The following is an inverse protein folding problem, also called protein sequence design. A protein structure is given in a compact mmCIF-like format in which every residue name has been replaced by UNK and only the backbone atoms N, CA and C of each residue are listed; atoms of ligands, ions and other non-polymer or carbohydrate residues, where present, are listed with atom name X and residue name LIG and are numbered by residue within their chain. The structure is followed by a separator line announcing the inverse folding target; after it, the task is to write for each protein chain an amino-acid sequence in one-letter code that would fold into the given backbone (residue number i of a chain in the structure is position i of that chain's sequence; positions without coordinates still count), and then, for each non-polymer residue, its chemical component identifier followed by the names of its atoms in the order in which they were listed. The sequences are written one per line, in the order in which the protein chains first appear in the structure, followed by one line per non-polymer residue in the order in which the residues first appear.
data_IF_892439753713
#
_entry.id   IF_892439753713
#
_cell.length_a   1.000
_cell.length_b   1.000
_cell.length_c   1.000
_cell.angle_alpha   90.00
_cell.angle_beta   90.00
_cell.angle_gamma   90.00
#
_symmetry.space_group_name_H-M   'P 1'
#
loop_
_entity.id
_entity.type
_entity.pdbx_description
1 polymer ?
#
# COMPACT_ATOMS: atom_id res chain seq x y z
N UNK A 1 54.06 41.27 24.63
CA UNK A 1 53.77 40.33 23.64
C UNK A 1 52.61 39.50 23.85
N UNK A 2 51.35 39.95 23.22
CA UNK A 2 50.04 39.53 23.52
C UNK A 2 49.76 38.56 22.27
N UNK A 3 48.86 37.11 22.46
CA UNK A 3 48.94 36.50 21.92
C UNK A 3 47.60 36.28 22.01
N UNK A 4 47.09 36.17 20.85
CA UNK A 4 45.33 36.49 20.08
C UNK A 4 45.22 34.90 19.84
N UNK A 5 44.49 34.06 20.35
CA UNK A 5 43.89 33.08 20.19
C UNK A 5 42.89 32.94 19.43
N UNK A 6 42.71 32.69 17.88
CA UNK A 6 41.50 33.16 16.82
C UNK A 6 40.51 31.49 17.18
N UNK A 7 40.05 31.70 17.89
CA UNK A 7 38.67 30.71 17.53
C UNK A 7 38.03 30.07 16.57
N UNK A 8 38.16 29.13 15.62
CA UNK A 8 37.80 29.28 14.17
C UNK A 8 36.36 28.22 14.67
N UNK A 9 34.95 29.47 14.29
CA UNK A 9 33.80 28.39 14.73
C UNK A 9 33.26 27.94 13.34
N UNK A 10 33.89 26.22 13.75
CA UNK A 10 32.99 25.25 12.06
C UNK A 10 31.51 25.35 12.54
N UNK A 11 30.64 26.33 11.99
CA UNK A 11 29.19 25.88 11.62
C UNK A 11 28.91 24.47 10.60
N UNK A 12 29.04 23.77 11.04
CA UNK A 12 28.48 22.38 10.06
C UNK A 12 26.79 23.00 10.13
N UNK A 13 26.76 23.14 8.69
CA UNK A 13 25.59 23.32 7.65
C UNK A 13 24.88 22.52 7.46
N UNK A 14 23.87 21.57 8.45
CA UNK A 14 23.79 19.88 7.62
C UNK A 14 22.55 20.91 6.59
N UNK A 15 22.65 20.60 5.40
CA UNK A 15 21.55 20.56 4.36
C UNK A 15 21.08 19.31 4.22
N UNK A 16 19.57 19.81 5.17
CA UNK A 16 19.04 18.51 5.15
C UNK A 16 18.33 18.90 3.81
N UNK A 17 17.67 17.86 2.86
CA UNK A 17 17.04 18.14 1.75
C UNK A 17 15.91 18.15 2.14
N UNK A 18 15.13 19.05 1.31
CA UNK A 18 13.71 19.82 1.64
C UNK A 18 12.71 18.30 1.18
N UNK A 19 12.05 17.37 2.68
CA UNK A 19 11.03 16.42 2.51
C UNK A 19 10.00 17.37 1.30
N UNK A 20 10.06 16.84 0.14
CA UNK A 20 8.83 17.35 -0.94
C UNK A 20 7.45 16.93 -0.23
N UNK A 21 6.75 17.47 0.66
CA UNK A 21 5.31 16.81 0.83
C UNK A 21 4.61 17.23 -0.41
N UNK A 22 4.55 16.44 -1.20
CA UNK A 22 3.17 16.70 -1.94
C UNK A 22 1.78 16.52 -1.73
N UNK A 23 1.12 17.83 -1.96
CA UNK A 23 -0.33 17.62 -1.44
C UNK A 23 -1.51 16.99 -2.47
N UNK A 24 -2.03 16.01 -1.70
CA UNK A 24 -2.70 14.95 -2.52
C UNK A 24 -3.99 15.39 -2.80
N UNK A 25 -4.90 15.93 -3.63
CA UNK A 25 -6.10 16.18 -4.03
C UNK A 25 -6.94 15.04 -4.58
N UNK A 26 -7.47 14.80 -3.98
CA UNK A 26 -8.78 13.63 -3.73
C UNK A 26 -9.73 14.09 -5.14
N UNK A 27 -9.82 13.76 -5.92
CA UNK A 27 -10.98 14.16 -7.28
C UNK A 27 -11.61 12.49 -6.89
N UNK A 28 -12.78 13.02 -6.06
CA UNK A 28 -14.10 11.58 -6.19
C UNK A 28 -14.52 11.89 -7.94
N UNK A 29 -14.15 10.94 -8.71
CA UNK A 29 -14.82 10.91 -10.09
C UNK A 29 -16.58 9.97 -10.24
N UNK A 30 -16.01 9.65 -9.13
CA UNK A 30 -17.73 8.59 -9.00
C UNK A 30 -17.79 8.86 -7.23
N UNK A 31 -18.91 8.73 -6.81
CA UNK A 31 -19.44 8.76 -5.48
C UNK A 31 -19.30 7.36 -5.01
N UNK A 32 -19.07 6.54 -5.63
CA UNK A 32 -18.24 4.47 -4.99
C UNK A 32 -17.54 4.36 -4.56
N UNK A 33 -16.36 5.69 -4.61
CA UNK A 33 -15.14 5.82 -3.87
C UNK A 33 -15.06 6.60 -3.15
N UNK A 34 -13.83 6.25 -2.04
CA UNK A 34 -13.20 7.07 -1.34
C UNK A 34 -12.04 7.04 -1.14
N UNK A 35 -10.72 7.62 -1.64
CA UNK A 35 -9.51 7.24 -1.71
C UNK A 35 -8.97 8.05 0.00
N UNK A 36 -7.96 6.96 0.42
CA UNK A 36 -7.59 7.71 1.80
C UNK A 36 -5.85 6.79 2.41
N UNK A 37 -5.52 7.52 3.12
CA UNK A 37 -4.07 6.63 4.15
C UNK A 37 -2.72 7.07 2.64
N UNK A 38 -3.13 8.09 2.05
CA UNK A 38 -2.08 7.92 1.37
C UNK A 38 -0.67 8.43 1.24
N UNK A 39 0.09 7.98 0.63
CA UNK A 39 1.76 8.32 0.74
C UNK A 39 2.12 8.42 -0.32
N UNK A 40 3.18 9.14 -0.78
CA UNK A 40 4.45 8.85 -1.77
C UNK A 40 5.65 9.05 -1.02
N UNK A 41 6.57 8.64 -2.18
CA UNK A 41 8.39 8.70 -2.21
C UNK A 41 8.98 8.44 -3.22
N UNK A 42 10.26 9.04 -3.66
CA UNK A 42 10.84 8.71 -4.78
C UNK A 42 12.01 7.66 -4.56
N UNK A 43 12.04 6.26 -5.19
CA UNK A 43 13.44 5.32 -4.86
C UNK A 43 14.45 5.42 -5.25
N UNK A 44 15.56 5.23 -5.25
CA UNK A 44 17.04 5.42 -6.11
C UNK A 44 17.27 5.40 -7.44
N UNK A 45 15.93 4.53 -7.91
CA UNK A 45 15.77 5.04 -9.25
C UNK A 45 15.13 5.57 -10.16
N UNK A 46 15.02 6.66 -9.23
CA UNK A 46 14.09 8.11 -9.28
C UNK A 46 12.35 7.51 -9.67
N UNK A 47 12.34 6.47 -9.38
CA UNK A 47 10.67 6.03 -9.56
C UNK A 47 10.22 6.82 -8.60
N UNK A 48 8.60 6.97 -8.86
CA UNK A 48 7.84 7.85 -7.86
C UNK A 48 6.76 6.66 -7.37
N UNK A 49 6.70 6.21 -6.07
CA UNK A 49 5.89 5.45 -5.28
C UNK A 49 4.70 6.14 -5.18
N UNK A 50 3.82 6.03 -5.36
CA UNK A 50 2.11 6.75 -4.66
C UNK A 50 1.57 5.38 -4.02
N UNK A 51 1.50 5.58 -2.30
CA UNK A 51 0.63 4.24 -1.83
C UNK A 51 -0.71 4.76 -1.68
N UNK A 52 -1.48 4.00 -1.46
CA UNK A 52 -3.20 4.67 -0.78
C UNK A 52 -4.01 2.79 -0.38
N UNK A 53 -5.40 3.58 -0.17
CA UNK A 53 -6.31 2.71 -0.36
C UNK A 53 -7.76 3.27 -0.52
N UNK A 54 -8.32 2.19 -1.37
CA UNK A 54 -9.71 2.54 -2.08
C UNK A 54 -10.61 2.36 -0.99
N UNK A 55 -11.78 2.68 -0.79
CA UNK A 55 -12.56 2.22 0.05
C UNK A 55 -14.10 2.50 -1.10
N UNK A 56 -14.30 1.08 -0.99
CA UNK A 56 -15.78 1.18 -1.76
C UNK A 56 -16.85 1.85 -0.87
N UNK A 57 -17.67 3.07 -1.50
CA UNK A 57 -18.36 3.73 -0.45
C UNK A 57 -19.98 2.96 -0.94
N UNK A 58 -20.19 2.43 -2.33
CA UNK A 58 -21.42 1.94 -2.63
C UNK A 58 -21.61 0.89 -1.38
N UNK A 59 -23.01 1.24 -2.09
CA UNK A 59 -24.01 -0.37 -1.67
C UNK A 59 -23.66 -1.63 -2.82
N UNK A 60 -22.66 -1.78 -3.53
CA UNK A 60 -22.77 -2.95 -4.16
C UNK A 60 -21.40 -3.10 -4.38
N UNK A 61 -21.33 -4.86 -4.59
CA UNK A 61 -19.94 -5.06 -5.16
C UNK A 61 -19.10 -4.29 -6.30
N UNK A 62 -17.59 -4.02 -6.24
CA UNK A 62 -16.95 -3.64 -7.27
C UNK A 62 -16.34 -4.40 -7.57
N UNK A 63 -16.40 -4.94 -8.79
CA UNK A 63 -14.53 -5.76 -9.61
C UNK A 63 -13.85 -4.74 -10.34
N UNK A 64 -12.56 -4.98 -10.56
CA UNK A 64 -11.61 -4.30 -12.15
C UNK A 64 -11.58 -2.75 -11.12
N UNK A 65 -11.44 -2.82 -9.69
CA UNK A 65 -10.91 -1.21 -9.11
C UNK A 65 -9.83 -0.94 -9.55
N UNK A 66 -9.23 0.60 -10.30
CA UNK A 66 -8.24 1.06 -10.31
C UNK A 66 -8.03 2.03 -10.10
N UNK A 67 -6.85 2.55 -9.85
CA UNK A 67 -6.41 3.73 -9.25
C UNK A 67 -6.02 4.28 -10.31
N UNK A 68 -6.16 5.74 -10.13
CA UNK A 68 -5.37 6.49 -11.19
C UNK A 68 -4.95 7.68 -10.61
N UNK A 69 -3.51 8.05 -11.33
CA UNK A 69 -2.60 9.12 -10.74
C UNK A 69 -3.13 10.07 -11.98
N UNK A 70 -2.78 11.77 -12.01
CA UNK A 70 -2.34 12.38 -12.68
C UNK A 70 -1.50 13.46 -11.97
N UNK A 71 -0.54 13.60 -12.33
CA UNK A 71 0.79 13.98 -12.73
C UNK A 71 1.32 15.34 -13.04
N UNK A 72 1.23 16.65 -12.37
CA UNK A 72 1.37 17.88 -12.58
C UNK A 72 2.67 18.58 -12.47
N UNK A 73 3.74 19.04 -12.83
CA UNK A 73 4.47 20.12 -12.68
C UNK A 73 4.01 21.44 -11.95
N UNK A 74 5.03 22.57 -11.45
CA UNK A 74 5.11 23.64 -10.78
C UNK A 74 4.08 24.45 -11.47
N UNK A 75 3.75 24.45 -12.94
CA UNK A 75 3.03 25.60 -13.37
C UNK A 75 1.78 24.53 -13.73
N UNK A 76 1.58 23.53 -13.52
CA UNK A 76 0.10 22.84 -13.42
C UNK A 76 0.03 22.23 -14.55
N UNK A 77 0.92 22.47 -15.58
CA UNK A 77 0.87 21.13 -16.15
C UNK A 77 0.81 19.83 -16.23
N UNK A 78 -0.15 18.90 -16.97
CA UNK A 78 -0.14 17.62 -16.73
C UNK A 78 1.14 16.87 -17.56
N UNK A 79 2.01 16.07 -16.51
CA UNK A 79 3.04 15.26 -16.94
C UNK A 79 2.88 14.21 -17.41
N UNK A 80 2.07 13.36 -16.68
CA UNK A 80 1.59 11.66 -17.50
C UNK A 80 0.49 11.54 -16.22
N UNK A 81 -0.33 10.22 -17.07
CA UNK A 81 -1.23 9.15 -16.02
C UNK A 81 -1.00 7.84 -16.01
N UNK A 82 -0.93 7.35 -14.70
CA UNK A 82 -0.92 6.18 -14.42
C UNK A 82 -1.98 5.79 -13.70
N UNK A 83 -2.29 4.43 -14.07
CA UNK A 83 -3.16 3.59 -13.40
C UNK A 83 -2.91 2.82 -12.90
N UNK A 84 -3.06 1.43 -12.10
CA UNK A 84 -3.16 0.33 -11.29
C UNK A 84 -4.28 -0.14 -10.70
N UNK A 85 -4.56 -1.59 -11.03
CA UNK A 85 -5.48 -2.19 -10.42
C UNK A 85 -5.21 -2.22 -8.86
N UNK A 86 -6.29 -2.13 -8.30
CA UNK A 86 -6.06 -2.10 -6.28
C UNK A 86 -5.45 -4.12 -6.43
N UNK A 87 -5.12 -4.67 -5.45
CA UNK A 87 -4.79 -5.86 -4.69
C UNK A 87 -5.99 -6.49 -4.41
N UNK A 88 -7.47 -6.24 -4.54
CA UNK A 88 -8.22 -7.34 -4.59
C UNK A 88 -9.12 -7.18 -5.41
N UNK A 89 -9.29 -8.33 -6.01
CA UNK A 89 -10.06 -8.73 -7.82
C UNK A 89 -11.68 -8.18 -7.47
N UNK A 90 -11.94 -8.43 -6.27
CA UNK A 90 -13.25 -7.82 -5.78
C UNK A 90 -13.46 -6.86 -4.54
N UNK A 91 -14.64 -5.59 -4.45
CA UNK A 91 -14.18 -4.75 -3.23
C UNK A 91 -15.65 -4.92 -2.86
N UNK A 92 -16.07 -5.40 -1.94
CA UNK A 92 -17.65 -5.55 -1.30
C UNK A 92 -18.21 -4.23 -0.49
N UNK A 93 -18.97 -3.97 -0.65
CA UNK A 93 -19.48 -2.50 0.26
C UNK A 93 -19.06 -2.47 1.58
N UNK A 94 -18.47 -0.93 1.85
CA UNK A 94 -17.68 -0.79 2.70
C UNK A 94 -16.21 -1.28 2.59
N UNK A 95 -15.76 -2.59 2.08
CA UNK A 95 -14.70 -3.25 1.31
C UNK A 95 -13.23 -1.90 1.44
N UNK A 96 -12.47 -1.96 1.91
CA UNK A 96 -10.58 -1.59 1.53
C UNK A 96 -10.06 -2.27 0.40
N UNK A 97 -9.87 -1.37 -0.52
CA UNK A 97 -8.43 -2.20 -1.44
C UNK A 97 -7.00 -1.49 -1.33
N UNK A 98 -6.10 -2.12 -0.91
CA UNK A 98 -4.89 -1.01 -1.28
C UNK A 98 -3.78 -0.86 -2.77
N UNK A 99 -3.62 -0.15 -2.73
CA UNK A 99 -3.21 0.23 -4.05
C UNK A 99 -1.83 0.57 -4.16
N UNK A 100 -0.65 0.57 -5.14
CA UNK A 100 0.31 1.31 -5.46
C UNK A 100 0.40 1.78 -6.89
N UNK A 101 0.32 2.98 -7.23
CA UNK A 101 0.89 3.64 -8.74
C UNK A 101 2.21 3.94 -8.99
N UNK A 102 2.85 3.42 -9.80
CA UNK A 102 4.28 3.81 -10.08
C UNK A 102 4.21 4.74 -10.92
N UNK A 103 4.96 5.84 -10.72
CA UNK A 103 5.77 7.15 -11.76
C UNK A 103 6.98 6.67 -12.71
N UNK A 104 6.72 6.08 -13.69
CA UNK A 104 8.01 5.72 -14.34
C UNK A 104 8.39 6.27 -14.94
N UNK A 105 8.19 7.27 -15.52
CA UNK A 105 9.14 8.33 -16.28
C UNK A 105 10.16 9.04 -15.46
N UNK A 106 11.31 8.40 -15.27
CA UNK A 106 12.53 9.00 -14.68
C UNK A 106 12.89 10.49 -14.85
N UNK A 107 12.31 10.22 -16.20
CA UNK A 107 12.71 11.77 -16.66
C UNK A 107 12.51 13.34 -15.81
N UNK A 108 10.88 12.85 -15.60
CA UNK A 108 9.98 13.96 -15.09
C UNK A 108 10.08 13.79 -13.33
N UNK A 109 10.23 12.95 -12.98
CA UNK A 109 10.08 12.14 -11.53
C UNK A 109 10.67 13.71 -10.85
N UNK A 110 11.66 14.17 -11.04
CA UNK A 110 12.24 15.90 -10.31
C UNK A 110 11.18 17.00 -10.49
N UNK A 111 10.56 16.83 -11.47
CA UNK A 111 9.79 18.07 -11.57
C UNK A 111 8.09 17.81 -11.26
N UNK A 112 7.53 16.89 -11.12
CA UNK A 112 6.63 16.55 -10.38
C UNK A 112 6.50 16.98 -9.39
N UNK A 113 5.39 18.31 -9.03
CA UNK A 113 4.64 18.72 -7.79
C UNK A 113 3.61 18.70 -7.17
N UNK A 114 2.69 18.26 -7.94
CA UNK A 114 1.23 18.02 -7.05
C UNK A 114 0.71 16.34 -8.21
N UNK A 115 -0.01 15.65 -7.80
CA UNK A 115 -0.50 14.30 -8.22
C UNK A 115 -2.10 13.89 -7.56
N UNK A 116 -3.04 13.93 -8.49
CA UNK A 116 -4.02 13.96 -8.29
C UNK A 116 -4.86 12.72 -8.18
N UNK A 117 -5.51 12.24 -7.80
CA UNK A 117 -5.79 10.62 -7.68
C UNK A 117 -7.40 10.44 -8.01
N UNK A 118 -7.60 9.61 -8.45
CA UNK A 118 -9.30 9.10 -8.33
C UNK A 118 -9.20 7.10 -8.62
N UNK A 119 -10.20 7.21 -8.73
CA UNK A 119 -10.69 5.70 -8.69
C UNK A 119 -11.98 4.99 -9.55
N UNK A 120 -11.97 3.98 -10.16
CA UNK A 120 -13.05 3.30 -11.45
C UNK A 120 -12.88 2.08 -10.60
N UNK A 121 -14.17 1.27 -11.14
CA UNK A 121 -14.45 0.21 -11.21
C UNK A 121 -16.19 -0.30 -11.16
N UNK A 122 -16.10 -1.65 -11.91
CA UNK A 122 -17.47 -1.73 -12.35
C UNK A 122 -18.37 -2.55 -11.49
N UNK A 123 -19.40 -2.02 -10.89
CA UNK A 123 -20.14 -3.21 -10.63
C UNK A 123 -20.33 -4.32 -10.95
N UNK A 124 -20.14 -5.38 -9.73
CA UNK A 124 -20.43 -6.77 -10.39
C UNK A 124 -21.70 -7.48 -9.35
N UNK A 125 -22.60 -8.46 -9.87
CA UNK A 125 -23.49 -9.29 -9.11
C UNK A 125 -22.97 -10.33 -8.04
N UNK A 126 -22.06 -10.48 -8.00
CA UNK A 126 -21.58 -11.62 -7.44
C UNK A 126 -19.87 -10.96 -6.96
N UNK A 127 -20.35 -10.50 -5.31
CA UNK A 127 -19.32 -10.61 -4.22
C UNK A 127 -18.49 -11.29 -3.83
N UNK A 128 -17.58 -11.72 -2.99
CA UNK A 128 -16.64 -12.60 -2.74
C UNK A 128 -17.11 -12.70 -1.11
N UNK A 129 -18.22 -13.63 -0.29
CA UNK A 129 -18.46 -13.83 0.35
C UNK A 129 -17.22 -13.79 1.72
N UNK A 130 -16.87 -13.41 2.79
CA UNK A 130 -16.26 -13.44 4.18
C UNK A 130 -15.80 -14.87 4.61
N UNK A 131 -14.81 -16.02 4.10
CA UNK A 131 -14.76 -17.30 4.51
C UNK A 131 -13.60 -17.66 4.76
N UNK A 132 -13.22 -16.98 4.47
CA UNK A 132 -11.54 -16.60 4.95
C UNK A 132 -11.16 -16.17 5.98
N UNK A 133 -10.26 -17.16 6.98
CA UNK A 133 -9.93 -16.39 8.19
C UNK A 133 -8.12 -16.13 8.22
N UNK A 134 -7.74 -15.31 8.46
CA UNK A 134 -5.87 -14.83 8.49
C UNK A 134 -5.62 -14.66 9.60
N UNK A 135 -5.01 -14.62 10.04
CA UNK A 135 -4.01 -14.41 11.63
C UNK A 135 -2.29 -14.51 11.37
N UNK A 136 -1.84 -13.70 11.73
CA UNK A 136 -0.84 -13.28 11.94
C UNK A 136 0.38 -13.89 12.93
N UNK A 137 1.20 -14.93 12.89
CA UNK A 137 1.72 -15.35 13.84
C UNK A 137 3.25 -14.37 14.50
N UNK A 138 4.23 -14.14 13.92
CA UNK A 138 4.96 -13.16 13.69
C UNK A 138 5.44 -11.88 12.64
N UNK A 139 5.99 -11.06 13.22
CA UNK A 139 6.63 -10.02 12.26
C UNK A 139 7.54 -9.56 12.92
N UNK A 140 8.78 -9.08 11.77
CA UNK A 140 9.84 -8.99 12.31
C UNK A 140 10.48 -7.90 10.79
N UNK A 141 11.15 -6.87 11.03
CA UNK A 141 12.41 -6.20 10.58
C UNK A 141 13.59 -6.44 10.72
N UNK A 142 14.46 -6.90 9.67
CA UNK A 142 15.42 -7.31 9.36
C UNK A 142 16.53 -6.36 9.58
N UNK A 143 17.75 -6.71 9.72
CA UNK A 143 19.29 -5.70 9.53
C UNK A 143 19.10 -5.07 8.25
N UNK A 144 19.00 -5.93 7.12
CA UNK A 144 18.86 -5.40 5.93
C UNK A 144 17.78 -4.70 5.92
N UNK A 145 16.92 -4.23 6.41
CA UNK A 145 15.39 -3.65 6.41
C UNK A 145 14.48 -4.16 5.22
N UNK A 146 14.49 -5.61 5.39
CA UNK A 146 13.45 -6.38 5.04
C UNK A 146 12.27 -6.29 5.94
N UNK A 147 10.63 -6.42 6.07
CA UNK A 147 9.61 -6.63 6.86
C UNK A 147 9.30 -7.70 6.55
N UNK A 148 9.58 -8.61 7.33
CA UNK A 148 8.85 -10.15 6.87
C UNK A 148 7.51 -10.24 7.61
N UNK A 149 6.58 -11.05 7.71
CA UNK A 149 5.17 -11.23 7.98
C UNK A 149 4.94 -12.83 7.69
N UNK A 150 4.58 -13.32 8.71
CA UNK A 150 4.75 -15.23 8.51
C UNK A 150 2.92 -15.21 9.04
N UNK A 151 2.28 -16.21 9.30
CA UNK A 151 0.53 -16.39 9.61
C UNK A 151 0.19 -17.39 8.89
N UNK A 152 -0.96 -17.68 9.34
CA UNK A 152 -1.95 -18.44 8.89
C UNK A 152 -3.37 -18.49 8.19
N UNK A 153 -3.82 -19.56 7.64
CA UNK A 153 -5.15 -18.80 6.55
C UNK A 153 -5.97 -20.23 6.90
N UNK A 154 -7.55 -19.90 7.84
CA UNK A 154 -8.41 -20.97 7.57
C UNK A 154 -9.55 -20.78 6.37
N UNK A 155 -9.57 -21.94 6.11
CA UNK A 155 -11.05 -21.29 4.94
C UNK A 155 -12.16 -22.27 5.49
N UNK A 156 -13.25 -21.35 6.03
CA UNK A 156 -14.27 -21.65 6.92
C UNK A 156 -15.37 -21.84 5.79
N UNK A 157 -15.53 -21.87 4.44
CA UNK A 157 -16.69 -21.59 4.01
C UNK A 157 -16.54 -23.08 3.27
N UNK A 158 -17.63 -23.43 2.36
CA UNK A 158 -18.18 -24.30 1.53
C UNK A 158 -17.36 -24.73 0.43
N UNK A 159 -16.57 -24.39 -0.35
CA UNK A 159 -15.84 -24.65 -1.30
C UNK A 159 -14.58 -24.49 -0.63
N UNK A 160 -13.55 -25.39 -2.20
CA UNK A 160 -12.37 -25.19 -1.85
C UNK A 160 -11.76 -23.90 -2.20
N UNK A 161 -11.06 -22.95 -1.60
CA UNK A 161 -10.67 -21.56 -1.74
C UNK A 161 -9.23 -22.02 -2.55
N UNK A 162 -9.42 -21.51 -4.05
CA UNK A 162 -8.14 -21.82 -4.98
C UNK A 162 -7.85 -20.56 -4.96
N UNK A 163 -6.18 -20.54 -5.49
CA UNK A 163 -5.79 -19.47 -5.53
C UNK A 163 -5.44 -18.41 -4.60
N UNK A 164 -5.62 -19.01 -3.14
CA UNK A 164 -5.63 -17.91 -2.22
C UNK A 164 -4.23 -17.21 -1.92
N UNK A 165 -4.53 -15.64 -1.74
CA UNK A 165 -3.28 -14.85 -1.82
C UNK A 165 -3.69 -13.97 -0.58
N UNK A 166 -2.78 -13.88 0.37
CA UNK A 166 -2.47 -12.34 1.49
C UNK A 166 -2.02 -11.24 0.96
N UNK A 167 -2.20 -10.72 1.36
CA UNK A 167 -2.36 -8.95 0.72
C UNK A 167 -1.97 -8.27 2.56
N UNK A 168 -0.39 -7.68 2.59
CA UNK A 168 -0.29 -7.08 3.71
C UNK A 168 0.13 -5.46 3.20
N UNK A 169 -0.71 -4.71 4.48
CA UNK A 169 -0.52 -2.99 4.14
C UNK A 169 0.03 -2.92 5.03
N UNK A 170 1.06 -2.50 4.87
CA UNK A 170 2.08 -1.52 5.86
C UNK A 170 1.76 0.19 6.34
N UNK A 171 1.83 0.41 7.30
CA UNK A 171 1.31 1.86 7.75
C UNK A 171 2.66 2.48 8.69
N UNK A 172 2.51 3.51 8.35
CA UNK A 172 3.81 4.49 9.20
C UNK A 172 2.45 4.60 10.59
N UNK A 173 3.27 5.67 11.44
CA UNK A 173 2.75 6.30 12.84
C UNK A 173 1.83 7.75 12.53
N UNK A 174 1.30 7.88 11.48
CA UNK A 174 0.18 8.33 11.11
C UNK A 174 -0.96 7.75 10.18
N UNK A 175 -0.98 6.37 10.42
CA UNK A 175 -1.55 5.61 9.43
C UNK A 175 -1.42 5.99 8.18
N UNK A 176 -0.65 6.51 7.21
CA UNK A 176 -0.35 6.38 5.69
C UNK A 176 0.11 5.05 5.37
N UNK A 177 -0.32 4.63 4.50
CA UNK A 177 0.18 3.27 3.76
C UNK A 177 1.53 3.68 3.04
N UNK A 178 2.37 3.00 3.46
CA UNK A 178 4.21 3.33 2.97
C UNK A 178 4.43 1.67 2.12
N UNK A 179 3.90 0.63 2.45
CA UNK A 179 4.83 -0.64 1.39
C UNK A 179 3.21 -1.41 1.86
N UNK A 180 3.27 -2.34 0.31
CA UNK A 180 2.65 -3.63 0.08
C UNK A 180 3.45 -4.45 0.11
N UNK A 181 3.10 -5.88 0.56
CA UNK A 181 3.79 -7.12 0.51
C UNK A 181 2.22 -8.13 -0.30
N UNK A 182 2.66 -9.01 -0.54
CA UNK A 182 1.95 -10.47 -1.27
C UNK A 182 2.29 -11.41 -0.85
N UNK A 183 2.09 -12.73 -0.52
CA UNK A 183 2.42 -13.91 -0.69
C UNK A 183 0.76 -14.91 -1.03
N UNK A 184 1.22 -15.78 -1.78
CA UNK A 184 0.25 -17.31 -2.00
C UNK A 184 0.50 -18.19 -0.54
N UNK A 185 -1.22 -18.31 -0.49
CA UNK A 185 -0.74 -19.34 0.68
C UNK A 185 -0.30 -21.12 0.48
N UNK A 186 0.14 -21.47 1.28
CA UNK A 186 0.66 -22.99 0.86
C UNK A 186 0.07 -24.00 1.95
N UNK A 187 -0.56 -24.67 1.34
CA UNK A 187 -1.22 -24.85 0.03
C UNK A 187 -1.70 -23.57 -0.27
N UNK A 188 -2.10 -23.70 -2.20
CA UNK A 188 -2.47 -22.42 -2.48
C UNK A 188 -3.81 -22.55 -2.72
N UNK A 189 -3.94 -24.17 -2.32
CA UNK A 189 -5.69 -24.51 -2.15
C UNK A 189 -6.24 -24.92 -1.16
N UNK A 190 -7.18 -24.06 -0.36
CA UNK A 190 -7.37 -24.56 1.01
C UNK A 190 -8.61 -25.21 0.65
N UNK A 191 -8.60 -26.53 1.42
CA UNK A 191 -9.92 -27.20 1.48
C UNK A 191 -10.78 -26.62 2.61
N UNK A 192 -12.34 -26.61 2.29
CA UNK A 192 -13.12 -26.82 3.82
C UNK A 192 -12.35 -26.90 4.83
N UNK A 193 -12.57 -26.45 6.08
CA UNK A 193 -12.32 -26.82 7.61
C UNK A 193 -10.45 -26.97 7.58
N UNK A 194 -9.97 -26.52 6.66
CA UNK A 194 -8.61 -26.56 6.35
C UNK A 194 -8.07 -25.83 6.39
N UNK A 195 -6.54 -25.66 6.85
CA UNK A 195 -5.60 -24.08 6.89
C UNK A 195 -4.69 -24.28 5.93
N UNK A 196 -3.76 -23.12 5.70
CA UNK A 196 -2.85 -22.93 5.02
C UNK A 196 -1.42 -21.99 5.70
N UNK A 197 -0.45 -22.09 5.83
CA UNK A 197 0.61 -20.89 5.63
C UNK A 197 0.80 -20.14 4.91
N UNK A 198 1.22 -18.74 5.26
CA UNK A 198 1.82 -17.65 4.35
C UNK A 198 3.57 -16.95 4.90
N UNK A 199 3.83 -16.72 4.61
CA UNK A 199 5.55 -15.61 4.46
C UNK A 199 5.31 -15.05 3.28
N UNK A 200 5.07 -13.28 4.23
CA UNK A 200 5.17 -12.27 3.30
C UNK A 200 6.71 -11.35 3.15
N UNK A 201 7.22 -11.22 2.40
CA UNK A 201 8.58 -10.29 2.39
C UNK A 201 8.18 -8.92 1.65
N UNK A 202 8.45 -7.56 2.50
CA UNK A 202 8.64 -6.34 1.86
C UNK A 202 10.07 -5.94 2.06
N UNK A 203 10.00 -5.45 0.76
CA UNK A 203 11.39 -4.92 0.43
C UNK A 203 12.05 -3.41 0.28
N UNK A 204 10.53 -3.01 0.04
CA UNK A 204 10.85 -1.56 0.63
C UNK A 204 11.56 -0.66 1.58
N UNK A 205 13.21 -1.06 1.53
CA UNK A 205 13.84 -0.49 2.72
C UNK A 205 13.84 0.90 3.54
N UNK A 206 13.36 1.87 2.89
CA UNK A 206 12.86 3.41 2.79
C UNK A 206 11.92 3.26 3.87
N UNK A 207 10.93 2.54 3.56
CA UNK A 207 9.51 2.84 4.10
C UNK A 207 9.47 1.72 4.98
N UNK A 208 9.76 0.22 5.42
CA UNK A 208 9.75 -0.54 6.22
C UNK A 208 10.24 -0.56 7.16
N UNK A 209 11.52 0.63 7.39
CA UNK A 209 11.70 1.06 8.64
C UNK A 209 10.68 1.76 9.30
N UNK A 210 9.75 2.29 8.99
CA UNK A 210 8.72 3.26 9.44
C UNK A 210 7.52 2.67 9.80
N UNK A 211 7.41 1.32 9.53
CA UNK A 211 6.62 0.67 9.67
C UNK A 211 5.96 0.53 11.13
N UNK A 212 4.75 0.65 11.79
CA UNK A 212 4.37 1.15 12.98
C UNK A 212 3.34 -0.21 13.44
N UNK A 213 2.95 -0.44 11.98
CA UNK A 213 1.57 -1.13 12.17
C UNK A 213 1.38 -1.87 10.49
N UNK A 214 0.55 -2.75 10.13
CA UNK A 214 0.49 -3.27 9.29
C UNK A 214 -1.19 -4.41 9.63
N UNK A 215 -1.99 -4.05 8.37
CA UNK A 215 -2.87 -5.23 7.76
C UNK A 215 -2.66 -5.83 7.56
N UNK A 216 -3.85 -7.50 7.55
CA UNK A 216 -3.90 -8.74 6.81
C UNK A 216 -5.05 -8.93 6.14
N UNK A 217 -4.70 -8.94 4.76
CA UNK A 217 -6.54 -9.38 3.74
C UNK A 217 -6.28 -10.21 3.51
N UNK A 218 -6.75 -11.51 2.89
CA UNK A 218 -6.61 -12.81 1.77
C UNK A 218 -8.06 -12.86 1.31
N UNK A 219 -7.57 -13.32 0.13
CA UNK A 219 -8.58 -13.74 -1.25
C UNK A 219 -8.46 -14.66 -1.91
N UNK A 220 -9.48 -15.45 -2.34
CA UNK A 220 -9.30 -16.61 -3.59
C UNK A 220 -10.11 -16.34 -4.48
N UNK A 221 -10.56 -17.34 -5.59
CA UNK A 221 -11.95 -17.08 -6.37
C UNK A 221 -12.74 -17.08 -5.81
N UNK A 222 -13.35 -17.71 -4.94
CA UNK A 222 -14.47 -18.14 -3.83
C UNK A 222 -14.80 -17.03 -2.82
N UNK A 223 -13.50 -16.87 -2.01
CA UNK A 223 -13.66 -16.01 -0.24
C UNK A 223 -12.93 -14.79 -0.41
N UNK A 224 -13.13 -14.02 0.47
CA UNK A 224 -12.34 -12.98 0.89
C UNK A 224 -11.85 -13.68 2.52
N UNK A 225 -11.44 -12.45 3.46
CA UNK A 225 -11.35 -12.47 4.49
C UNK A 225 -11.25 -11.32 5.08
N UNK A 226 -12.41 -10.82 6.47
CA UNK A 226 -12.24 -9.60 7.01
C UNK A 226 -10.97 -9.32 7.14
N UNK A 227 -10.57 -8.24 7.13
CA UNK A 227 -8.78 -7.39 7.09
C UNK A 227 -8.77 -7.17 8.70
N UNK A 228 -7.34 -7.74 9.18
CA UNK A 228 -6.81 -7.89 10.66
C UNK A 228 -5.73 -6.47 10.46
N UNK A 229 -5.81 -6.05 11.99
CA UNK A 229 -5.10 -5.28 11.74
C UNK A 229 -3.69 -5.76 12.81
N UNK A 230 -2.67 -5.54 13.10
CA UNK A 230 -1.53 -5.79 14.20
C UNK A 230 -0.29 -4.61 13.86
N UNK A 231 -0.67 -4.01 15.51
CA UNK A 231 1.02 -3.29 15.77
C UNK A 231 2.25 -4.03 15.61
N UNK A 232 2.59 -3.08 15.35
CA UNK A 232 4.61 -4.09 15.35
C UNK A 232 5.01 -3.88 16.27
N UNK A 233 5.61 -4.58 17.17
CA UNK A 233 6.45 -4.62 17.97
C UNK A 233 7.58 -3.80 17.92
#
# INVERSE_FOLDING_TARGET
MILLLISAIFSSISSQAPIHTYATQTLAANDDFKIQNTSSFIDESLIMHIYGEIVNTSNRSLANVTAKGSFYDNDGKLLNEYQRACELPTVNPGGICPFEILYLDTKTTKIVKDFRLSAIGTPTAKGNPNALNVFSDSSKLDISGFYYITGGISNEGLEIATLTTVIATLYDKDGKVIALGRALAEPVSIPPDKRASFGIGVIEKKQTYKTNSYSLVAYSNQYLSPPITVVSK
#
